data_IF_158835606006
#
_entry.id   IF_158835606006
#
_cell.length_a   1.000
_cell.length_b   1.000
_cell.length_c   1.000
_cell.angle_alpha   90.00
_cell.angle_beta   90.00
_cell.angle_gamma   90.00
#
_symmetry.space_group_name_H-M   'P 1'
#
loop_
_entity.id
_entity.type
_entity.pdbx_description
1 polymer ?
#
# COMPACT_ATOMS: atom_id res chain seq x y z
N UNK A 1 8.28 13.25 22.26
CA UNK A 1 9.26 14.42 22.30
C UNK A 1 9.43 15.04 21.15
N UNK A 2 9.50 14.50 19.73
CA UNK A 2 9.68 15.26 18.53
C UNK A 2 8.39 16.47 18.21
N UNK A 3 7.13 16.11 18.31
CA UNK A 3 5.57 16.37 18.79
C UNK A 3 5.61 17.90 19.68
N UNK A 4 6.14 17.60 20.85
CA UNK A 4 6.70 19.03 21.55
C UNK A 4 6.90 20.49 20.89
N UNK A 5 7.89 20.09 20.75
CA UNK A 5 9.28 20.74 19.43
C UNK A 5 8.59 21.45 18.34
N UNK A 6 7.37 20.69 17.59
CA UNK A 6 6.55 21.69 16.92
C UNK A 6 6.03 22.79 17.29
N UNK A 7 6.07 22.86 18.66
CA UNK A 7 5.15 24.22 19.02
C UNK A 7 6.29 24.83 19.96
N UNK A 8 7.19 24.64 19.75
CA UNK A 8 8.68 25.82 19.69
C UNK A 8 8.63 26.69 18.59
N UNK A 9 9.20 28.11 19.67
CA UNK A 9 9.04 29.27 19.01
C UNK A 9 9.94 29.57 17.79
N UNK A 10 11.22 28.83 18.86
CA UNK A 10 11.94 28.85 18.52
C UNK A 10 12.61 28.13 16.61
N UNK A 11 13.42 28.85 15.49
CA UNK A 11 13.85 28.29 14.85
C UNK A 11 14.71 26.68 14.45
N UNK A 12 15.94 27.49 16.17
CA UNK A 12 16.90 25.91 16.39
C UNK A 12 15.61 25.05 17.21
N UNK A 13 15.97 23.34 16.72
CA UNK A 13 15.43 22.17 17.26
C UNK A 13 16.13 22.33 18.82
N UNK A 14 17.09 22.84 18.79
CA UNK A 14 17.58 22.11 19.98
C UNK A 14 17.28 23.24 21.66
N UNK A 15 16.71 24.60 20.77
CA UNK A 15 16.79 25.90 21.87
C UNK A 15 14.94 25.84 21.75
N UNK A 16 14.73 25.92 23.66
CA UNK A 16 13.14 26.00 23.55
C UNK A 16 13.19 27.45 23.65
N UNK A 17 12.33 27.91 23.02
CA UNK A 17 12.10 29.52 22.84
C UNK A 17 10.11 29.90 23.54
N UNK A 18 9.80 28.62 23.98
CA UNK A 18 8.50 29.22 24.53
C UNK A 18 7.36 28.61 23.57
N UNK A 19 6.18 28.30 23.85
CA UNK A 19 5.04 27.65 22.86
C UNK A 19 4.68 28.87 21.67
N UNK A 20 4.49 28.20 20.71
CA UNK A 20 3.90 29.04 19.30
C UNK A 20 3.47 27.78 18.46
N UNK A 21 2.06 28.29 17.53
CA UNK A 21 1.58 28.37 16.57
C UNK A 21 2.16 29.06 15.26
N UNK A 22 2.60 29.63 15.40
CA UNK A 22 3.38 30.16 14.71
C UNK A 22 3.66 29.56 13.12
N UNK A 23 4.74 28.40 13.31
CA UNK A 23 4.82 27.86 12.44
C UNK A 23 3.47 26.87 11.42
N UNK A 24 2.46 26.92 12.15
CA UNK A 24 1.09 26.23 11.32
C UNK A 24 0.46 27.18 11.20
N UNK A 25 1.31 28.31 11.35
CA UNK A 25 0.36 29.82 10.51
C UNK A 25 1.17 29.85 9.12
N UNK A 26 2.34 29.71 9.13
CA UNK A 26 2.95 29.91 8.10
C UNK A 26 3.15 28.60 7.19
N UNK A 27 3.05 27.19 7.63
CA UNK A 27 2.46 26.71 6.71
C UNK A 27 1.60 26.52 5.88
N UNK A 28 0.27 26.77 6.82
CA UNK A 28 -1.05 26.90 6.00
C UNK A 28 -0.84 28.15 5.17
N UNK A 29 -0.26 29.53 4.98
CA UNK A 29 -0.08 30.09 4.14
C UNK A 29 1.21 29.73 3.06
N UNK A 30 1.57 28.90 3.19
CA UNK A 30 2.96 28.11 2.19
C UNK A 30 2.46 27.66 1.62
N UNK A 31 1.86 28.22 -0.33
CA UNK A 31 1.60 27.57 -1.37
C UNK A 31 2.04 26.11 -1.70
N UNK A 32 3.80 26.33 -1.49
CA UNK A 32 4.31 25.19 -2.33
C UNK A 32 4.24 24.40 -1.15
N UNK A 33 4.21 24.21 -0.19
CA UNK A 33 4.02 23.61 1.34
C UNK A 33 2.85 22.47 0.70
N UNK A 34 1.90 23.93 0.82
CA UNK A 34 0.49 22.92 0.93
C UNK A 34 0.49 21.73 -0.87
N UNK A 35 1.10 22.40 -1.71
CA UNK A 35 0.97 21.65 -3.28
C UNK A 35 1.61 20.41 -3.03
N UNK A 36 2.67 20.37 -2.37
CA UNK A 36 3.61 19.21 -2.44
C UNK A 36 3.00 18.06 -1.59
N UNK A 37 1.99 18.85 -0.28
CA UNK A 37 1.43 17.54 0.78
C UNK A 37 0.05 16.77 -0.06
N UNK A 38 -0.40 17.81 -0.43
CA UNK A 38 -1.44 17.48 -1.73
C UNK A 38 -1.45 16.99 -2.81
N UNK A 39 0.23 16.73 -3.41
CA UNK A 39 0.88 15.60 -4.52
C UNK A 39 1.02 14.20 -3.58
N UNK A 40 1.62 14.71 -2.37
CA UNK A 40 2.19 13.35 -1.81
C UNK A 40 0.66 12.29 -0.93
N UNK A 41 -0.60 13.23 -0.94
CA UNK A 41 -1.77 12.69 -0.45
C UNK A 41 -2.14 11.83 -2.11
N UNK A 42 -2.20 12.61 -3.47
CA UNK A 42 -2.72 12.29 -4.17
C UNK A 42 -1.58 11.06 -4.64
N UNK A 43 -0.58 10.90 -4.51
CA UNK A 43 0.52 9.64 -4.75
C UNK A 43 -0.01 8.76 -3.93
N UNK A 44 0.46 8.49 -2.85
CA UNK A 44 0.10 7.58 -1.57
C UNK A 44 -1.63 7.03 -1.78
N UNK A 45 -2.52 7.73 -2.20
CA UNK A 45 -3.95 7.37 -2.18
C UNK A 45 -4.33 6.38 -3.54
N UNK A 46 -3.47 6.96 -5.10
CA UNK A 46 -3.43 6.37 -5.83
C UNK A 46 -2.46 4.92 -5.66
N UNK A 47 -1.86 4.95 -5.32
CA UNK A 47 -0.30 3.93 -5.08
C UNK A 47 -1.40 2.72 -4.49
N UNK A 48 -2.08 3.61 -3.03
CA UNK A 48 -2.20 2.49 -1.84
C UNK A 48 -3.97 1.38 -2.97
N UNK A 49 -4.31 2.13 -3.74
CA UNK A 49 -5.62 1.42 -3.90
C UNK A 49 -5.21 0.58 -5.41
N UNK A 50 -3.98 1.22 -6.16
CA UNK A 50 -3.86 -0.07 -6.94
C UNK A 50 -2.95 -0.85 -6.56
N UNK A 51 -1.99 -0.89 -4.99
CA UNK A 51 -1.26 -1.92 -4.48
C UNK A 51 -2.68 -3.04 -3.81
N UNK A 52 -3.43 -1.82 -2.99
CA UNK A 52 -5.13 -3.31 -3.23
C UNK A 52 -5.11 -3.86 -3.99
N UNK A 53 -5.69 -3.60 -5.32
CA UNK A 53 -6.09 -4.06 -5.99
C UNK A 53 -5.31 -5.37 -6.68
N UNK A 54 -4.11 -5.04 -6.53
CA UNK A 54 -2.95 -5.87 -7.40
C UNK A 54 -2.89 -7.04 -6.33
N UNK A 55 -2.31 -6.69 -5.11
CA UNK A 55 -1.60 -7.13 -4.16
C UNK A 55 -3.26 -8.05 -3.37
N UNK A 56 -4.72 -7.96 -3.54
CA UNK A 56 -5.63 -8.51 -3.39
C UNK A 56 -5.99 -9.86 -4.37
N UNK A 57 -5.45 -9.28 -5.63
CA UNK A 57 -5.67 -10.28 -6.77
C UNK A 57 -4.12 -11.67 -6.79
N UNK A 58 -3.24 -10.78 -6.27
CA UNK A 58 -2.13 -11.66 -6.49
C UNK A 58 -2.38 -12.72 -4.92
N UNK A 59 -2.95 -12.45 -3.46
CA UNK A 59 -3.11 -13.12 -3.01
C UNK A 59 -3.95 -14.49 -3.26
N UNK A 60 -5.25 -13.96 -3.62
CA UNK A 60 -6.45 -15.23 -4.06
C UNK A 60 -5.55 -16.27 -5.40
N UNK A 61 -5.03 -15.05 -6.16
CA UNK A 61 -3.85 -16.46 -7.44
C UNK A 61 -3.53 -17.42 -6.81
N UNK A 62 -2.51 -17.19 -6.02
CA UNK A 62 -1.90 -17.62 -5.03
C UNK A 62 -2.19 -18.80 -3.95
N UNK A 63 -3.70 -17.92 -3.42
CA UNK A 63 -4.07 -18.93 -2.13
C UNK A 63 -5.50 -19.93 -2.80
N UNK A 64 -5.91 -19.58 -4.05
CA UNK A 64 -7.01 -20.14 -4.34
C UNK A 64 -6.97 -20.79 -5.91
N UNK A 65 -5.85 -20.16 -6.86
CA UNK A 65 -5.55 -20.60 -7.89
C UNK A 65 -4.69 -21.98 -8.16
N UNK A 66 -5.95 -22.73 -8.91
CA UNK A 66 -4.98 -24.16 -9.39
C UNK A 66 -3.35 -24.28 -9.47
N UNK A 67 -2.73 -25.03 -9.12
CA UNK A 67 -1.39 -25.43 -8.94
C UNK A 67 -1.18 -25.16 -10.59
N UNK A 68 -0.88 -23.83 -11.08
CA UNK A 68 -0.15 -23.70 -12.59
C UNK A 68 1.43 -23.25 -12.62
N UNK A 69 1.84 -24.11 -13.83
CA UNK A 69 3.35 -23.81 -13.94
C UNK A 69 4.06 -22.30 -13.69
N UNK A 70 5.26 -21.77 -13.15
CA UNK A 70 5.57 -21.07 -12.67
C UNK A 70 5.07 -20.04 -11.17
N UNK A 71 4.05 -21.19 -10.75
CA UNK A 71 3.56 -20.05 -8.69
C UNK A 71 4.44 -20.18 -8.55
N UNK A 72 5.62 -20.97 -8.03
CA UNK A 72 6.32 -20.67 -6.96
C UNK A 72 7.37 -19.16 -7.98
N UNK A 73 7.50 -19.27 -8.64
CA UNK A 73 8.30 -18.11 -9.61
C UNK A 73 7.76 -16.75 -9.32
N UNK A 74 6.00 -15.98 -9.50
CA UNK A 74 5.48 -15.52 -9.05
C UNK A 74 5.37 -15.14 -7.70
N UNK A 75 5.01 -16.36 -6.82
CA UNK A 75 5.71 -16.21 -5.63
C UNK A 75 6.62 -15.17 -4.92
N UNK A 76 7.61 -15.88 -5.72
CA UNK A 76 9.15 -15.06 -5.08
C UNK A 76 9.11 -13.32 -5.87
N UNK A 77 8.43 -13.11 -7.20
CA UNK A 77 8.77 -12.31 -7.67
C UNK A 77 7.70 -11.04 -6.74
N UNK A 78 6.79 -11.28 -6.37
CA UNK A 78 5.57 -11.04 -5.24
C UNK A 78 6.21 -10.37 -3.97
N UNK A 79 7.12 -11.31 -3.14
CA UNK A 79 7.68 -11.01 -1.94
C UNK A 79 8.87 -11.08 -2.30
N UNK A 80 9.58 -10.41 -3.09
CA UNK A 80 11.08 -10.29 -3.27
C UNK A 80 11.19 -8.76 -2.75
N UNK A 81 10.15 -7.32 -2.94
CA UNK A 81 10.86 -6.58 -2.35
C UNK A 81 10.07 -6.34 -0.83
N UNK A 82 9.87 -7.48 -0.25
CA UNK A 82 9.94 -7.73 0.95
C UNK A 82 11.20 -8.14 1.91
N UNK A 83 12.20 -8.27 1.19
CA UNK A 83 13.61 -9.21 1.23
C UNK A 83 14.65 -8.36 0.84
N UNK A 84 14.27 -7.62 -0.37
CA UNK A 84 15.41 -6.42 -0.68
C UNK A 84 15.59 -5.23 0.14
N UNK A 85 16.46 -4.67 0.89
CA UNK A 85 16.26 -3.42 1.32
C UNK A 85 15.49 -1.85 0.32
N UNK A 86 14.89 -1.39 0.50
CA UNK A 86 13.65 -1.13 0.10
C UNK A 86 14.69 0.50 -1.01
N UNK A 87 15.64 1.02 -0.52
CA UNK A 87 16.33 1.67 -1.07
C UNK A 87 17.24 1.35 -2.54
N UNK A 88 17.49 0.13 -2.70
CA UNK A 88 18.14 -0.72 -3.94
C UNK A 88 16.90 -0.75 -4.43
N UNK A 89 15.52 -1.18 -4.44
CA UNK A 89 14.25 -1.53 -5.34
C UNK A 89 13.94 -0.66 -5.39
N UNK A 90 13.64 0.76 -4.87
CA UNK A 90 13.26 2.11 -5.38
C UNK A 90 14.71 3.09 -6.38
N UNK A 91 15.86 2.74 -6.31
CA UNK A 91 17.22 2.91 -7.22
C UNK A 91 16.75 2.29 -8.84
N UNK A 92 16.40 0.76 -8.39
CA UNK A 92 16.37 -0.06 -9.36
C UNK A 92 15.20 0.41 -10.42
N UNK A 93 14.02 1.05 -10.03
CA UNK A 93 12.84 1.32 -10.63
C UNK A 93 13.28 2.67 -11.12
N UNK A 94 13.91 3.44 -10.35
CA UNK A 94 14.58 5.26 -11.19
C UNK A 94 15.49 4.99 -12.24
N UNK A 95 15.94 3.60 -12.53
CA UNK A 95 17.19 3.25 -13.37
C UNK A 95 16.15 2.60 -14.52
N UNK A 96 15.61 1.93 -13.95
CA UNK A 96 14.60 1.69 -14.93
C UNK A 96 13.49 2.90 -15.93
N UNK A 97 13.52 3.45 -15.23
CA UNK A 97 12.12 4.75 -15.60
C UNK A 97 13.55 5.37 -16.64
N UNK A 98 14.87 5.76 -16.06
CA UNK A 98 15.50 6.07 -16.88
C UNK A 98 15.60 5.85 -18.29
N UNK A 99 16.02 4.40 -18.49
CA UNK A 99 16.24 3.76 -19.49
C UNK A 99 15.67 3.53 -20.27
N UNK A 100 14.55 3.16 -19.99
CA UNK A 100 12.78 3.41 -20.62
C UNK A 100 12.28 5.01 -21.47
N UNK A 101 13.16 6.09 -21.09
CA UNK A 101 12.83 7.11 -21.10
C UNK A 101 11.57 7.77 -20.67
N UNK A 102 11.75 6.79 -19.71
CA UNK A 102 9.89 7.50 -19.03
C UNK A 102 10.17 9.00 -18.19
N UNK A 103 9.38 10.06 -18.28
CA UNK A 103 9.11 11.30 -17.93
C UNK A 103 9.31 11.23 -16.16
N UNK A 104 9.98 11.67 -15.52
CA UNK A 104 9.80 11.90 -14.05
C UNK A 104 8.16 12.56 -13.71
N UNK A 105 7.89 11.84 -12.87
CA UNK A 105 6.45 12.48 -12.64
C UNK A 105 5.19 11.88 -12.02
N UNK A 106 4.24 12.33 -11.37
CA UNK A 106 3.46 12.08 -10.96
C UNK A 106 3.24 10.37 -10.85
N UNK A 107 2.63 9.42 -12.54
CA UNK A 107 2.61 8.22 -12.74
C UNK A 107 3.61 7.59 -12.07
N UNK A 108 5.08 7.59 -12.45
CA UNK A 108 6.32 7.36 -12.31
C UNK A 108 6.20 6.67 -10.82
N UNK A 109 6.18 7.80 -10.07
CA UNK A 109 6.21 7.54 -8.33
C UNK A 109 5.34 6.77 -7.90
N UNK A 110 4.19 6.94 -8.85
CA UNK A 110 3.00 6.08 -8.46
C UNK A 110 3.20 4.28 -8.64
N UNK A 111 3.70 4.55 -9.44
CA UNK A 111 3.25 2.99 -10.00
C UNK A 111 4.75 2.25 -9.20
N UNK A 112 6.07 2.95 -8.95
CA UNK A 112 7.42 2.73 -7.69
C UNK A 112 6.48 2.50 -6.68
N UNK A 113 5.94 3.08 -5.91
CA UNK A 113 4.98 3.03 -4.48
C UNK A 113 4.18 1.97 -4.81
N UNK A 114 3.38 1.61 -5.63
CA UNK A 114 2.51 0.93 -6.04
C UNK A 114 3.37 -0.73 -6.27
N UNK A 115 4.04 -0.82 -6.32
CA UNK A 115 5.14 -2.24 -6.94
C UNK A 115 5.77 -2.42 -5.48
N UNK A 116 6.43 -1.50 -4.96
CA UNK A 116 6.84 -1.74 -3.15
C UNK A 116 5.39 -1.69 -2.60
N UNK A 117 4.80 -1.80 -2.66
CA UNK A 117 3.54 -1.83 -1.69
C UNK A 117 2.41 -2.90 -1.25
N UNK A 118 2.72 -3.06 -2.72
CA UNK A 118 1.41 -4.37 -3.31
C UNK A 118 1.80 -6.09 -2.60
N UNK A 119 3.28 -6.12 -2.36
CA UNK A 119 3.60 -6.90 -1.64
C UNK A 119 3.27 -7.04 -0.08
N UNK A 120 3.30 -6.21 0.81
CA UNK A 120 2.74 -6.35 1.85
C UNK A 120 1.16 -6.03 2.06
N UNK A 121 0.02 -5.84 0.74
CA UNK A 121 -1.19 -5.87 0.76
C UNK A 121 -1.28 -7.46 0.71
N UNK A 122 -0.58 -7.70 -0.13
CA UNK A 122 -0.45 -9.52 -0.92
C UNK A 122 -0.58 -10.04 0.66
N UNK A 123 0.84 -9.99 1.51
CA UNK A 123 1.02 -10.60 2.78
C UNK A 123 -0.55 -10.77 3.24
N UNK A 124 -1.05 -9.34 4.11
CA UNK A 124 -1.66 -9.07 4.83
C UNK A 124 -3.22 -10.04 4.10
N UNK A 125 -3.70 -10.02 3.03
CA UNK A 125 -4.62 -10.35 2.75
C UNK A 125 -4.42 -11.94 2.49
N UNK A 126 -3.54 -12.54 2.13
CA UNK A 126 -3.29 -14.18 2.51
C UNK A 126 -3.18 -14.43 3.84
N UNK A 127 -2.56 -13.83 4.76
CA UNK A 127 -2.68 -14.29 6.42
C UNK A 127 -4.18 -14.75 6.53
N UNK A 128 -4.82 -13.79 6.39
CA UNK A 128 -6.80 -13.77 6.36
C UNK A 128 -7.17 -14.87 5.67
N UNK A 129 -7.03 -14.89 4.17
CA UNK A 129 -7.53 -15.84 3.43
C UNK A 129 -6.83 -17.46 4.02
N UNK A 130 -5.41 -17.54 4.64
CA UNK A 130 -5.45 -18.78 4.93
C UNK A 130 -5.81 -19.50 6.44
N UNK A 131 -7.04 -18.12 7.19
CA UNK A 131 -7.69 -18.38 8.47
C UNK A 131 -9.11 -18.89 8.07
N UNK A 132 -9.68 -18.28 6.60
CA UNK A 132 -10.57 -18.75 6.30
C UNK A 132 -11.31 -20.30 5.93
N UNK A 133 -11.87 -20.79 6.89
CA UNK A 133 -12.60 -22.14 6.26
C UNK A 133 -13.62 -21.70 5.39
N UNK A 134 -12.81 -22.87 4.92
CA UNK A 134 -13.66 -23.26 2.83
C UNK A 134 -15.01 -23.52 3.17
N UNK A 135 -15.23 -24.25 4.16
CA UNK A 135 -16.62 -25.21 4.42
C UNK A 135 -17.82 -23.92 4.73
N UNK A 136 -17.30 -22.39 4.58
CA UNK A 136 -18.00 -21.46 4.50
C UNK A 136 -18.77 -21.34 2.89
N UNK A 137 -17.83 -22.02 2.23
CA UNK A 137 -18.00 -20.97 0.63
C UNK A 137 -18.53 -22.78 0.26
N UNK A 138 -18.44 -23.87 0.77
CA UNK A 138 -19.15 -24.89 0.31
C UNK A 138 -20.50 -24.84 0.47
N UNK A 139 -20.57 -24.60 1.92
CA UNK A 139 -22.26 -24.58 2.58
C UNK A 139 -23.02 -23.58 1.27
N UNK A 140 -22.38 -22.32 0.98
CA UNK A 140 -23.07 -21.64 0.55
C UNK A 140 -23.61 -21.70 -1.22
N UNK A 141 -22.19 -22.75 -1.77
CA UNK A 141 -22.73 -23.83 -2.43
C UNK A 141 -23.56 -24.35 -2.51
N UNK A 142 -23.66 -25.48 -1.14
CA UNK A 142 -24.65 -26.49 -1.37
C UNK A 142 -25.86 -26.01 -1.18
N UNK A 143 -26.64 -24.82 -0.64
CA UNK A 143 -27.49 -23.71 -0.79
C UNK A 143 -27.79 -23.22 -2.04
N UNK A 144 -26.50 -23.34 -3.61
CA UNK A 144 -27.49 -22.96 -5.11
C UNK A 144 -26.78 -22.13 -5.45
N UNK A 145 -25.30 -20.90 -4.33
CA UNK A 145 -24.81 -20.28 -4.76
C UNK A 145 -23.88 -20.64 -5.92
N UNK A 146 -23.90 -19.99 -6.99
CA UNK A 146 -22.39 -20.37 -7.95
C UNK A 146 -21.04 -19.74 -7.11
N UNK A 147 -20.34 -20.49 -7.83
CA UNK A 147 -18.51 -20.38 -6.68
C UNK A 147 -18.65 -18.60 -7.03
N UNK A 148 -18.92 -18.25 -7.59
CA UNK A 148 -18.37 -16.42 -7.79
C UNK A 148 -19.28 -15.80 -6.76
N UNK A 149 -20.91 -16.37 -7.01
CA UNK A 149 -21.86 -15.90 -5.62
C UNK A 149 -21.07 -16.42 -4.18
N UNK A 150 -20.32 -17.30 -4.24
CA UNK A 150 -20.01 -17.66 -2.79
C UNK A 150 -18.75 -16.64 -2.15
N UNK A 151 -18.50 -16.42 -3.35
CA UNK A 151 -16.95 -15.48 -3.29
C UNK A 151 -17.68 -14.08 -2.44
N UNK A 152 -18.25 -13.89 -3.00
CA UNK A 152 -18.74 -12.43 -3.21
C UNK A 152 -19.75 -12.21 -1.74
N UNK A 153 -20.38 -13.49 -1.84
CA UNK A 153 -21.51 -13.49 -0.30
C UNK A 153 -20.98 -13.39 0.67
N UNK A 154 -19.85 -14.65 0.86
CA UNK A 154 -19.55 -15.21 2.06
C UNK A 154 -17.78 -14.14 2.13
N UNK A 155 -16.58 -15.28 1.35
CA UNK A 155 -15.39 -14.69 1.46
C UNK A 155 -15.42 -13.30 1.02
N UNK A 156 -15.57 -12.27 0.40
CA UNK A 156 -15.20 -11.01 0.40
C UNK A 156 -15.79 -9.83 1.61
N UNK A 157 -16.84 -10.43 1.83
CA UNK A 157 -17.11 -9.72 3.23
C UNK A 157 -16.28 -9.94 4.15
N UNK A 158 -15.78 -11.09 4.71
CA UNK A 158 -15.01 -11.97 5.73
C UNK A 158 -13.51 -11.36 5.09
N UNK A 159 -13.58 -10.67 4.42
CA UNK A 159 -11.99 -10.01 3.84
C UNK A 159 -11.84 -8.42 3.75
N UNK A 160 -12.91 -8.16 3.92
CA UNK A 160 -12.80 -6.79 3.72
C UNK A 160 -11.98 -6.18 4.79
N UNK A 161 -11.98 -6.66 6.53
CA UNK A 161 -11.81 -5.89 7.14
C UNK A 161 -9.82 -5.70 7.02
N UNK A 162 -9.10 -7.08 6.43
CA UNK A 162 -8.06 -7.61 6.33
C UNK A 162 -7.43 -6.81 5.19
N UNK A 163 -8.38 -6.38 3.87
CA UNK A 163 -8.10 -5.83 2.01
C UNK A 163 -7.98 -4.27 3.11
N UNK A 164 -8.72 -3.69 3.70
CA UNK A 164 -9.15 -2.09 4.34
C UNK A 164 -7.63 -2.05 5.17
N UNK A 165 -7.33 -3.08 5.98
CA UNK A 165 -5.87 -3.04 6.64
C UNK A 165 -4.71 -3.12 6.10
N UNK A 166 -4.70 -3.83 4.75
CA UNK A 166 -4.03 -3.59 3.77
C UNK A 166 -3.84 -2.29 2.88
N UNK A 167 -4.95 -1.52 2.35
CA UNK A 167 -4.78 -0.11 1.73
C UNK A 167 -4.30 0.75 2.43
N UNK A 168 -4.55 1.01 4.28
CA UNK A 168 -4.15 1.77 5.21
C UNK A 168 -2.67 1.58 5.09
N UNK A 169 -2.36 0.35 5.62
CA UNK A 169 -0.61 -0.05 5.11
C UNK A 169 0.09 0.76 4.07
N UNK A 170 -0.60 0.06 3.00
CA UNK A 170 0.34 0.66 1.92
C UNK A 170 0.25 2.26 2.02
N UNK A 171 -1.12 3.03 2.23
CA UNK A 171 -1.38 4.72 1.88
C UNK A 171 -0.11 4.86 3.45
N UNK A 172 -0.03 4.26 4.10
CA UNK A 172 1.13 4.86 5.33
C UNK A 172 3.14 4.98 4.46
N UNK A 173 2.44 3.56 3.91
CA UNK A 173 4.48 3.30 3.72
C UNK A 173 4.53 4.67 2.49
N UNK A 174 3.57 5.20 1.69
CA UNK A 174 3.20 5.66 0.76
C UNK A 174 3.36 7.43 0.80
N UNK A 175 3.79 7.63 2.17
CA UNK A 175 2.97 9.11 2.11
C UNK A 175 4.08 9.41 2.32
#
# INVERSE_FOLDING_TARGET
>A
FRSIYSFNASRLVTVWGGWSLRWYAEFFNDEAMLSAAWMSLRVAFCSATAATLLGTLAALGLARGERFKGRTLFAGMLYAPLVMPEVITGLSLLLLFVAIDAGRGFWTVTIAHTTLTMCFVAVVVQSRLSTLDRSLEEAAMDLGCSPVQAFIAVTLPLMLPSIAAGWMLAFTLSL
#
